data_IF_095102739879
#
_entry.id   IF_095102739879
#
_cell.length_a   1.000
_cell.length_b   1.000
_cell.length_c   1.000
_cell.angle_alpha   90.00
_cell.angle_beta   90.00
_cell.angle_gamma   90.00
#
_symmetry.space_group_name_H-M   'P 1'
#
loop_
_entity.id
_entity.type
_entity.pdbx_description
1 polymer ?
#
# COMPACT_ATOMS: atom_id res chain seq x y z
N UNK A 1 -21.10 0.15 0.64
CA UNK A 1 -20.85 -1.37 0.32
C UNK A 1 -20.79 -2.22 0.94
N UNK A 2 -21.05 -2.24 2.38
CA UNK A 2 -21.20 -3.02 3.63
C UNK A 2 -23.07 -3.04 3.38
N UNK A 3 -23.58 -2.23 3.72
CA UNK A 3 -25.01 -2.19 3.77
C UNK A 3 -25.75 -2.70 2.88
N UNK A 4 -25.09 -2.81 1.70
CA UNK A 4 -25.35 -3.34 -0.08
C UNK A 4 -25.18 -5.48 0.20
N UNK A 5 -23.87 -5.03 0.57
CA UNK A 5 -23.43 -6.39 0.86
C UNK A 5 -24.34 -7.58 2.00
N UNK A 6 -24.98 -6.56 3.10
CA UNK A 6 -26.03 -7.13 4.00
C UNK A 6 -26.96 -7.71 3.54
N UNK A 7 -27.45 -6.74 2.78
CA UNK A 7 -29.07 -6.61 2.11
C UNK A 7 -29.08 -7.78 1.44
N UNK A 8 -27.67 -8.30 0.45
CA UNK A 8 -27.62 -9.53 -0.79
C UNK A 8 -27.37 -10.63 0.35
N UNK A 9 -27.07 -10.84 1.53
CA UNK A 9 -26.71 -11.70 2.32
C UNK A 9 -28.30 -12.22 2.99
N UNK A 10 -29.14 -11.05 2.96
CA UNK A 10 -30.49 -11.34 3.40
C UNK A 10 -31.35 -12.76 2.60
N UNK A 11 -31.27 -12.58 1.50
CA UNK A 11 -31.82 -13.28 0.40
C UNK A 11 -31.21 -14.44 0.34
N UNK A 12 -32.07 -15.70 0.36
CA UNK A 12 -31.93 -16.82 0.72
C UNK A 12 -30.67 -17.52 -0.55
N UNK A 13 -30.95 -17.18 -1.79
CA UNK A 13 -30.77 -17.43 -2.88
C UNK A 13 -29.30 -17.20 -3.49
N UNK A 14 -28.58 -15.73 -2.88
CA UNK A 14 -28.19 -15.05 -2.98
C UNK A 14 -26.70 -14.89 -1.58
N UNK A 15 -27.06 -15.77 -0.46
CA UNK A 15 -26.02 -15.65 0.97
C UNK A 15 -24.95 -16.02 0.94
N UNK A 16 -24.31 -16.72 -0.09
CA UNK A 16 -22.96 -16.66 0.03
C UNK A 16 -22.20 -15.96 -0.40
N UNK A 17 -22.97 -15.40 -1.92
CA UNK A 17 -22.42 -13.77 -2.53
C UNK A 17 -22.06 -13.06 -1.77
N UNK A 18 -23.41 -12.51 -1.25
CA UNK A 18 -23.24 -11.85 0.27
C UNK A 18 -21.89 -12.26 1.40
N UNK A 19 -22.13 -13.26 2.01
CA UNK A 19 -20.87 -13.62 2.21
C UNK A 19 -19.59 -13.31 2.22
N UNK A 20 -19.21 -13.46 1.16
CA UNK A 20 -17.96 -13.01 0.16
C UNK A 20 -17.55 -11.43 0.02
N UNK A 21 -18.94 -10.88 -0.24
CA UNK A 21 -18.76 -9.19 -0.19
C UNK A 21 -18.45 -9.00 1.19
N UNK A 22 -19.14 -8.97 2.26
CA UNK A 22 -18.76 -8.54 3.50
C UNK A 22 -17.63 -9.13 4.16
N UNK A 23 -16.85 -10.10 3.80
CA UNK A 23 -15.57 -10.84 4.27
C UNK A 23 -14.48 -9.67 3.40
N UNK A 24 -15.01 -9.45 2.04
CA UNK A 24 -13.91 -8.55 1.30
C UNK A 24 -13.88 -6.89 1.98
N UNK A 25 -15.62 -6.30 2.43
CA UNK A 25 -15.52 -5.47 3.24
C UNK A 25 -14.78 -5.37 4.49
N UNK A 26 -14.86 -6.54 5.16
CA UNK A 26 -14.26 -6.45 6.67
C UNK A 26 -12.51 -6.30 6.28
N UNK A 27 -11.96 -6.64 5.19
CA UNK A 27 -10.64 -6.07 5.25
C UNK A 27 -10.81 -4.96 4.31
N UNK A 28 -11.45 -3.92 3.88
CA UNK A 28 -11.22 -2.72 3.56
C UNK A 28 -11.71 -1.57 4.73
N UNK A 29 -11.93 -2.25 5.57
CA UNK A 29 -12.65 -1.55 7.15
C UNK A 29 -11.43 -1.50 8.09
N UNK A 30 -10.37 -2.87 8.03
CA UNK A 30 -9.32 -3.41 8.58
C UNK A 30 -7.90 -2.30 8.12
N UNK A 31 -8.04 -1.96 6.91
CA UNK A 31 -7.13 -1.53 6.60
C UNK A 31 -7.67 0.22 6.73
N UNK A 32 -8.65 0.60 6.70
CA UNK A 32 -8.88 2.08 7.09
C UNK A 32 -8.10 1.93 8.71
N UNK A 33 -7.76 0.93 9.67
CA UNK A 33 -7.32 1.41 10.87
C UNK A 33 -6.26 2.09 10.61
N UNK A 34 -5.50 1.93 9.82
CA UNK A 34 -4.43 2.39 9.60
C UNK A 34 -4.26 3.85 9.00
N UNK A 35 -5.84 4.29 8.86
CA UNK A 35 -5.71 6.00 8.87
C UNK A 35 -5.58 6.44 10.20
N UNK A 36 -6.56 5.64 11.23
CA UNK A 36 -5.93 5.64 13.06
C UNK A 36 -4.87 6.06 13.32
N UNK A 37 -4.08 4.44 13.03
CA UNK A 37 -2.74 4.62 13.25
C UNK A 37 -1.92 5.59 13.08
N UNK A 38 -2.25 6.41 11.95
CA UNK A 38 -1.30 7.57 11.16
C UNK A 38 -1.55 8.74 12.75
N UNK A 39 -2.48 8.99 12.96
CA UNK A 39 -2.20 9.59 14.37
C UNK A 39 -0.90 9.78 15.75
N UNK A 40 -0.58 8.24 15.58
CA UNK A 40 0.05 8.26 16.50
C UNK A 40 1.57 8.58 15.95
N UNK A 41 2.58 9.33 17.03
CA UNK A 41 3.68 9.89 17.02
C UNK A 41 4.93 8.75 16.24
N UNK A 42 5.26 7.56 16.78
CA UNK A 42 5.81 6.68 16.91
C UNK A 42 5.18 5.63 14.98
N UNK A 43 4.37 5.74 15.14
CA UNK A 43 3.34 4.63 13.75
C UNK A 43 2.82 5.80 12.57
N UNK A 44 2.89 6.51 12.52
CA UNK A 44 2.42 7.72 11.84
C UNK A 44 3.60 8.29 10.79
N UNK A 45 5.05 8.36 10.99
CA UNK A 45 5.30 8.68 9.63
C UNK A 45 5.50 7.64 8.69
N UNK A 46 5.84 6.44 9.58
CA UNK A 46 6.27 4.95 8.85
C UNK A 46 5.04 4.71 7.88
N UNK A 47 3.92 5.00 8.53
CA UNK A 47 2.61 4.56 7.52
C UNK A 47 2.71 5.82 6.52
N UNK A 48 3.17 6.89 6.71
CA UNK A 48 2.91 8.21 5.38
C UNK A 48 4.18 7.59 4.38
N UNK A 49 5.24 7.15 5.08
CA UNK A 49 6.39 6.36 4.19
C UNK A 49 5.84 5.54 3.22
N UNK A 50 5.77 4.67 3.93
CA UNK A 50 5.04 2.91 3.16
C UNK A 50 4.05 3.77 1.78
N UNK A 51 3.50 4.86 2.27
CA UNK A 51 2.25 5.10 1.24
C UNK A 51 2.92 6.16 -0.02
N UNK A 52 4.00 6.86 0.11
CA UNK A 52 4.63 7.78 -0.57
C UNK A 52 5.57 6.48 -1.43
N UNK A 53 5.69 5.55 -1.11
CA UNK A 53 7.04 4.77 -1.64
C UNK A 53 6.32 3.78 -2.77
N UNK A 54 5.12 3.49 -2.45
CA UNK A 54 4.46 3.00 -3.01
C UNK A 54 4.26 2.93 -5.24
N UNK A 55 3.89 4.32 -4.95
CA UNK A 55 3.51 4.72 -6.57
C UNK A 55 5.21 5.50 -7.25
N UNK A 56 6.37 5.31 -6.36
CA UNK A 56 7.96 5.69 -6.52
C UNK A 56 8.56 4.22 -7.28
N UNK A 57 7.70 3.16 -6.21
CA UNK A 57 8.11 1.75 -7.32
C UNK A 57 7.45 1.26 -7.92
N UNK A 58 6.40 1.86 -8.79
CA UNK A 58 5.36 0.83 -9.70
C UNK A 58 6.07 0.74 -11.20
N UNK A 59 7.10 1.39 -11.21
CA UNK A 59 7.76 1.12 -12.52
C UNK A 59 8.53 -0.35 -12.24
N UNK A 60 9.31 -0.28 -11.32
CA UNK A 60 9.61 -1.61 -10.99
C UNK A 60 8.73 -3.00 -11.22
N UNK A 61 7.99 -2.68 -10.40
CA UNK A 61 6.42 -3.68 -10.18
C UNK A 61 6.21 -3.91 -11.43
N UNK A 62 5.79 -3.30 -12.47
CA UNK A 62 5.19 -3.24 -13.68
C UNK A 62 6.85 -4.30 -14.48
N UNK A 63 8.26 -3.92 -14.27
CA UNK A 63 8.73 -5.02 -14.87
C UNK A 63 8.76 -5.92 -14.53
N UNK A 64 8.55 -6.65 -13.50
CA UNK A 64 8.27 -7.85 -12.75
C UNK A 64 7.29 -7.95 -13.08
N UNK A 65 5.95 -7.79 -13.15
CA UNK A 65 4.92 -8.42 -14.00
C UNK A 65 5.21 -8.41 -15.31
N UNK A 66 5.88 -7.78 -16.35
CA UNK A 66 5.93 -8.23 -17.74
C UNK A 66 6.94 -9.39 -17.58
N UNK A 67 8.06 -9.67 -16.84
CA UNK A 67 8.65 -10.67 -16.60
C UNK A 67 8.02 -11.99 -16.41
N UNK A 68 7.16 -11.89 -15.04
CA UNK A 68 6.14 -13.16 -14.87
C UNK A 68 5.06 -13.42 -15.87
N UNK A 69 4.91 -12.20 -16.59
CA UNK A 69 3.60 -12.74 -17.62
C UNK A 69 3.94 -13.56 -18.99
N UNK A 70 5.76 -12.74 -19.58
CA UNK A 70 6.61 -13.45 -20.50
C UNK A 70 6.83 -14.88 -19.99
N UNK A 71 7.40 -15.69 -18.93
CA UNK A 71 7.92 -16.68 -18.61
C UNK A 71 6.30 -17.65 -18.52
N UNK A 72 5.74 -17.03 -17.33
CA UNK A 72 4.28 -17.70 -17.29
C UNK A 72 3.52 -18.19 -18.27
N UNK A 73 3.34 -17.31 -19.47
CA UNK A 73 3.24 -18.13 -20.96
C UNK A 73 3.71 -18.92 -21.54
N UNK A 74 5.21 -18.95 -21.72
CA UNK A 74 6.01 -20.26 -22.21
C UNK A 74 5.40 -21.04 -21.41
N UNK A 75 5.47 -21.24 -20.02
CA UNK A 75 5.65 -22.54 -19.14
C UNK A 75 4.10 -23.03 -19.20
N UNK A 76 3.18 -22.14 -19.12
CA UNK A 76 1.50 -23.00 -19.19
C UNK A 76 1.23 -23.54 -20.91
N UNK A 77 1.86 -23.05 -22.12
CA UNK A 77 1.70 -23.60 -23.29
C UNK A 77 2.54 -24.66 -23.65
N UNK A 78 3.88 -24.96 -23.15
CA UNK A 78 4.78 -25.98 -23.16
C UNK A 78 4.10 -27.01 -22.22
N UNK A 79 3.91 -26.90 -20.75
CA UNK A 79 3.96 -27.77 -19.90
C UNK A 79 1.91 -28.63 -19.91
N UNK A 80 1.17 -27.59 -20.65
CA UNK A 80 -0.54 -28.28 -20.69
C UNK A 80 -0.70 -27.71 -21.94
N UNK A 81 -0.25 -28.37 -23.13
CA UNK A 81 -1.07 -27.98 -24.58
C UNK A 81 -2.03 -28.33 -25.07
N UNK A 82 -2.64 -29.12 -24.50
CA UNK A 82 -4.13 -29.55 -24.79
C UNK A 82 -5.38 -29.30 -23.73
N UNK A 83 -4.84 -28.48 -22.75
CA UNK A 83 -5.61 -27.61 -22.02
C UNK A 83 -7.00 -27.01 -22.33
N UNK A 84 -8.04 -26.83 -22.03
CA UNK A 84 -9.10 -25.99 -22.40
C UNK A 84 -9.05 -24.54 -22.17
N UNK A 85 -9.62 -23.79 -22.50
CA UNK A 85 -9.63 -22.28 -22.12
C UNK A 85 -10.75 -22.28 -20.55
N UNK A 86 -9.73 -21.73 -19.89
CA UNK A 86 -10.74 -21.32 -18.56
C UNK A 86 -9.88 -20.23 -17.64
N UNK A 87 -10.65 -20.32 -16.74
CA UNK A 87 -10.14 -18.70 -15.68
C UNK A 87 -8.92 -19.47 -14.48
N UNK A 88 -8.69 -20.55 -14.61
CA UNK A 88 -7.87 -21.31 -14.11
C UNK A 88 -6.79 -21.19 -14.86
N UNK A 89 -6.52 -21.14 -16.18
CA UNK A 89 -5.35 -20.60 -16.95
C UNK A 89 -4.21 -19.57 -16.70
N UNK A 90 -5.31 -18.09 -16.74
CA UNK A 90 -4.98 -17.28 -16.31
C UNK A 90 -4.28 -17.04 -14.56
N UNK A 91 -4.92 -17.63 -13.99
CA UNK A 91 -4.54 -18.05 -12.51
C UNK A 91 -3.01 -18.11 -12.32
N UNK A 92 -2.97 -19.79 -13.20
CA UNK A 92 -2.01 -20.29 -13.40
C UNK A 92 -0.81 -19.66 -13.82
N UNK A 93 -0.83 -18.81 -14.91
CA UNK A 93 -0.13 -18.01 -15.92
C UNK A 93 0.77 -17.68 -14.62
N UNK A 94 -0.02 -16.32 -13.59
CA UNK A 94 0.12 -15.56 -13.02
C UNK A 94 1.01 -16.14 -11.55
N UNK A 95 0.09 -17.03 -11.41
CA UNK A 95 0.15 -17.46 -9.77
C UNK A 95 1.74 -18.50 -9.48
N UNK A 96 1.42 -19.24 -10.14
CA UNK A 96 2.52 -20.04 -10.13
C UNK A 96 4.11 -19.28 -10.66
N UNK A 97 4.60 -18.75 -11.39
CA UNK A 97 5.62 -17.89 -11.44
C UNK A 97 5.65 -16.74 -10.26
N UNK A 98 4.85 -16.43 -9.56
CA UNK A 98 4.68 -15.30 -8.32
C UNK A 98 5.11 -16.06 -7.04
N UNK A 99 4.54 -17.16 -7.07
CA UNK A 99 5.44 -18.03 -5.53
C UNK A 99 6.34 -18.21 -6.00
N UNK A 100 7.50 -18.55 -7.45
CA UNK A 100 8.10 -19.36 -7.73
C UNK A 100 9.35 -17.68 -7.32
N UNK A 101 8.84 -16.75 -7.10
CA UNK A 101 9.92 -15.61 -7.07
C UNK A 101 9.86 -15.92 -5.21
N UNK A 102 9.07 -16.32 -4.28
CA UNK A 102 9.46 -16.22 -2.82
C UNK A 102 10.30 -17.68 -2.70
N UNK A 103 10.71 -18.37 -3.51
CA UNK A 103 11.23 -19.66 -3.66
C UNK A 103 10.23 -21.18 -3.90
N UNK A 104 9.41 -20.86 -4.05
CA UNK A 104 8.81 -21.93 -4.04
C UNK A 104 9.07 -22.57 -5.67
N UNK A 105 9.54 -24.11 -5.72
CA UNK A 105 9.94 -24.37 -6.66
C UNK A 105 9.17 -25.64 -6.81
N UNK A 106 7.97 -25.50 -7.65
CA UNK A 106 7.11 -26.26 -8.09
C UNK A 106 7.48 -27.41 -9.09
N UNK A 107 8.98 -28.12 -8.61
CA UNK A 107 9.61 -29.25 -8.99
C UNK A 107 9.28 -30.49 -9.92
N UNK A 108 8.06 -31.17 -9.47
CA UNK A 108 7.14 -31.98 -10.22
C UNK A 108 6.30 -31.77 -11.26
N UNK A 109 6.73 -30.39 -11.43
CA UNK A 109 6.20 -29.74 -12.76
C UNK A 109 6.82 -29.37 -13.63
N UNK A 110 7.73 -29.39 -13.68
CA UNK A 110 8.77 -28.04 -14.25
C UNK A 110 9.15 -28.74 -15.72
N UNK A 111 9.35 -30.73 -15.70
CA UNK A 111 9.95 -30.81 -16.98
C UNK A 111 8.92 -32.36 -16.62
N UNK A 112 7.86 -32.35 -16.76
CA UNK A 112 7.37 -33.62 -16.79
C UNK A 112 7.37 -34.78 -17.77
N UNK A 113 7.60 -34.38 -19.23
CA UNK A 113 8.29 -34.71 -20.42
C UNK A 113 9.61 -35.31 -20.36
N UNK A 114 10.36 -34.53 -19.54
CA UNK A 114 12.13 -34.76 -19.36
C UNK A 114 12.02 -35.80 -18.48
N UNK A 115 11.25 -35.75 -17.06
CA UNK A 115 11.35 -36.77 -16.25
C UNK A 115 10.75 -37.94 -16.51
N UNK A 116 9.75 -38.32 -17.09
CA UNK A 116 8.98 -39.01 -17.77
C UNK A 116 9.91 -39.75 -18.41
N UNK A 117 10.56 -39.44 -19.84
CA UNK A 117 11.92 -39.97 -20.56
C UNK A 117 13.41 -40.83 -19.61
N UNK A 118 13.25 -39.98 -18.54
CA UNK A 118 14.58 -40.37 -17.98
C UNK A 118 14.14 -41.66 -16.69
N UNK A 119 12.68 -41.67 -16.17
CA UNK A 119 12.40 -42.82 -15.97
C UNK A 119 12.20 -44.23 -16.80
N UNK A 120 11.82 -43.78 -17.90
CA UNK A 120 11.72 -45.11 -18.90
C UNK A 120 13.08 -45.35 -18.86
N UNK A 121 14.21 -44.46 -19.56
CA UNK A 121 15.53 -45.42 -19.58
C UNK A 121 15.89 -45.46 -18.29
N UNK A 122 15.83 -45.43 -17.37
CA UNK A 122 16.08 -46.07 -16.33
C UNK A 122 15.74 -47.40 -15.98
N UNK A 123 14.22 -47.43 -16.45
CA UNK A 123 13.41 -48.78 -16.16
C UNK A 123 13.92 -49.60 -17.41
N UNK A 124 13.81 -49.35 -18.10
CA UNK A 124 13.91 -50.65 -19.47
C UNK A 124 15.73 -50.13 -20.05
N UNK A 125 16.57 -49.42 -20.03
CA UNK A 125 18.06 -49.59 -20.28
C UNK A 125 18.39 -49.71 -21.99
N UNK A 126 17.39 -49.25 -22.29
CA UNK A 126 17.38 -49.38 -23.56
C UNK A 126 16.54 -47.62 -24.08
N UNK A 127 17.46 -46.72 -25.46
CA UNK A 127 16.60 -45.34 -25.47
C UNK A 127 15.48 -45.60 -26.47
N UNK A 128 14.58 -46.07 -25.48
CA UNK A 128 13.31 -45.84 -25.98
C UNK A 128 12.53 -44.61 -25.97
N UNK A 129 13.36 -43.98 -27.41
CA UNK A 129 13.09 -42.93 -28.28
C UNK A 129 11.51 -42.42 -29.08
N UNK A 130 10.80 -43.88 -28.99
CA UNK A 130 9.41 -44.27 -28.92
C UNK A 130 8.30 -44.12 -27.71
N UNK A 131 9.04 -43.88 -26.73
CA UNK A 131 7.91 -43.82 -25.47
C UNK A 131 7.71 -42.57 -25.31
N UNK A 132 7.51 -41.47 -26.43
CA UNK A 132 6.89 -39.82 -25.80
C UNK A 132 5.84 -40.18 -25.36
N UNK A 133 6.13 -39.97 -23.91
CA UNK A 133 4.04 -39.53 -23.32
C UNK A 133 3.39 -39.08 -24.23
N UNK A 134 1.89 -39.92 -24.65
CA UNK A 134 1.15 -39.28 -25.51
C UNK A 134 0.45 -37.43 -25.50
N UNK A 135 0.95 -36.68 -24.37
CA UNK A 135 0.62 -35.31 -23.66
C UNK A 135 2.30 -34.16 -24.36
N UNK A 136 3.19 -35.35 -24.68
CA UNK A 136 5.00 -34.11 -24.76
C UNK A 136 4.57 -33.67 -25.70
N UNK A 137 4.90 -32.51 -26.30
CA UNK A 137 5.41 -31.79 -27.27
C UNK A 137 6.64 -30.91 -27.93
N UNK A 138 6.90 -31.11 -29.04
CA UNK A 138 8.81 -30.93 -29.60
C UNK A 138 8.63 -29.57 -28.82
N UNK A 139 10.27 -29.63 -27.97
CA UNK A 139 10.52 -28.19 -27.47
C UNK A 139 10.29 -28.43 -26.14
N UNK A 140 9.97 -29.24 -25.33
CA UNK A 140 9.67 -29.27 -23.85
C UNK A 140 10.96 -28.75 -23.19
N UNK A 141 11.87 -29.22 -23.54
CA UNK A 141 12.84 -28.49 -22.57
C UNK A 141 13.15 -26.72 -22.56
N UNK A 142 12.67 -26.36 -23.53
CA UNK A 142 12.61 -24.77 -23.73
C UNK A 142 11.95 -23.93 -22.42
N UNK A 143 10.76 -24.49 -21.51
CA UNK A 143 9.95 -24.56 -20.41
C UNK A 143 10.78 -24.48 -19.25
N UNK A 144 11.80 -24.81 -18.86
CA UNK A 144 12.87 -25.67 -18.07
C UNK A 144 14.21 -24.60 -17.72
N UNK A 145 14.35 -24.07 -19.43
CA UNK A 145 15.61 -22.98 -19.81
C UNK A 145 14.88 -22.05 -19.73
N UNK A 146 13.91 -21.28 -19.74
CA UNK A 146 13.26 -20.52 -19.82
C UNK A 146 13.26 -20.18 -18.11
N UNK A 147 12.99 -21.22 -17.28
CA UNK A 147 12.81 -21.09 -16.20
C UNK A 147 13.80 -20.63 -15.55
N UNK A 148 14.93 -21.32 -15.53
CA UNK A 148 16.89 -20.73 -14.88
C UNK A 148 16.71 -19.46 -15.31
N UNK A 149 16.20 -18.97 -17.01
CA UNK A 149 16.72 -17.59 -17.00
C UNK A 149 15.75 -16.69 -16.38
N UNK A 150 14.55 -17.09 -16.36
CA UNK A 150 13.59 -16.04 -15.24
C UNK A 150 13.84 -16.18 -13.84
N UNK A 151 14.65 -17.01 -13.39
CA UNK A 151 14.68 -17.09 -11.88
C UNK A 151 16.08 -16.33 -11.62
N UNK A 152 16.94 -16.36 -12.86
CA UNK A 152 18.17 -15.42 -12.76
C UNK A 152 18.04 -14.13 -12.70
N UNK A 153 16.59 -13.46 -13.56
CA UNK A 153 16.24 -12.02 -14.16
C UNK A 153 15.77 -11.75 -12.62
N UNK A 154 14.78 -12.04 -12.80
CA UNK A 154 13.37 -11.54 -11.76
C UNK A 154 13.86 -11.77 -9.81
N UNK A 155 14.94 -13.21 -9.67
CA UNK A 155 14.86 -13.73 -8.37
C UNK A 155 16.55 -12.55 -8.09
N UNK A 156 17.24 -12.80 -8.63
CA UNK A 156 18.92 -12.32 -8.68
C UNK A 156 18.88 -10.51 -9.07
N UNK A 157 18.16 -10.03 -10.23
CA UNK A 157 18.01 -8.80 -10.58
C UNK A 157 16.94 -8.29 -10.42
N UNK A 158 15.66 -8.72 -10.69
CA UNK A 158 14.54 -7.03 -10.54
C UNK A 158 14.04 -7.25 -8.85
N UNK A 159 14.14 -8.30 -7.93
CA UNK A 159 13.60 -8.89 -6.81
C UNK A 159 14.71 -7.60 -5.58
N UNK A 160 16.02 -8.11 -5.94
CA UNK A 160 17.02 -7.40 -5.17
C UNK A 160 16.91 -5.62 -5.87
N UNK A 161 16.81 -5.73 -7.05
CA UNK A 161 16.98 -4.12 -7.61
C UNK A 161 15.17 -3.69 -6.99
N UNK A 162 14.60 -4.21 -6.53
CA UNK A 162 13.36 -3.88 -5.95
C UNK A 162 13.37 -3.06 -4.40
N UNK A 163 14.18 -4.21 -3.61
CA UNK A 163 14.74 -3.82 -2.55
C UNK A 163 15.74 -2.98 -2.24
N UNK A 164 16.57 -2.45 -3.18
CA UNK A 164 17.23 -1.89 -3.18
C UNK A 164 16.84 -0.24 -3.86
N UNK A 165 16.42 0.18 -4.83
CA UNK A 165 14.98 1.23 -4.57
C UNK A 165 14.40 1.47 -3.43
N UNK A 166 13.93 0.22 -3.18
CA UNK A 166 12.52 0.61 -1.81
C UNK A 166 13.58 1.10 -1.06
N UNK A 167 14.75 1.14 -0.47
CA UNK A 167 15.64 1.90 0.92
C UNK A 167 16.52 3.14 0.18
N UNK A 168 16.38 3.27 -1.19
CA UNK A 168 16.95 4.39 -1.56
C UNK A 168 16.20 5.19 -1.45
N UNK A 169 14.93 4.70 -1.97
CA UNK A 169 13.47 5.82 -1.82
C UNK A 169 13.25 6.48 -0.45
N UNK A 170 13.65 5.36 0.51
CA UNK A 170 13.25 5.60 1.91
C UNK A 170 14.19 6.29 2.62
N UNK A 171 15.00 6.39 2.40
CA UNK A 171 16.48 7.48 2.75
C UNK A 171 16.03 8.88 2.46
N UNK A 172 15.97 8.78 0.97
CA UNK A 172 15.46 10.05 0.22
C UNK A 172 14.31 10.55 0.16
N UNK A 173 13.46 10.33 0.91
CA UNK A 173 12.06 10.86 1.31
C UNK A 173 11.73 11.06 2.62
N UNK A 174 12.58 10.34 3.46
CA UNK A 174 11.73 10.74 4.73
C UNK A 174 12.37 12.32 5.34
N UNK A 175 12.52 13.20 4.89
CA UNK A 175 12.86 14.53 5.10
C UNK A 175 10.98 15.00 4.37
N UNK A 176 10.67 15.06 3.44
CA UNK A 176 9.76 15.09 3.06
C UNK A 176 8.24 14.64 3.19
N UNK A 177 8.37 13.43 3.37
CA UNK A 177 7.21 12.37 4.24
C UNK A 177 7.21 12.39 5.46
N UNK A 178 8.20 13.33 6.04
CA UNK A 178 7.65 13.73 7.71
C UNK A 178 6.77 14.98 7.85
N UNK A 179 7.40 15.85 6.79
CA UNK A 179 6.76 17.49 6.67
C UNK A 179 5.14 16.84 6.23
N UNK A 180 4.84 16.10 4.98
CA UNK A 180 3.66 15.64 4.87
C UNK A 180 2.63 15.07 5.95
N UNK A 181 3.68 13.92 7.07
CA UNK A 181 2.82 13.38 7.92
C UNK A 181 2.66 14.78 8.83
N UNK A 182 3.40 15.37 9.58
CA UNK A 182 2.86 16.70 9.98
C UNK A 182 1.93 17.62 9.63
N UNK A 183 2.00 18.08 8.49
CA UNK A 183 0.09 18.53 8.14
C UNK A 183 -1.00 17.78 7.95
N UNK A 184 -0.77 16.29 7.99
CA UNK A 184 -1.98 15.49 8.13
C UNK A 184 -2.25 15.26 9.13
N UNK A 185 -1.44 15.06 10.08
CA UNK A 185 -1.58 14.99 11.47
C UNK A 185 -2.70 16.37 11.74
N UNK A 186 -1.78 17.19 11.57
CA UNK A 186 -2.64 18.53 11.87
C UNK A 186 -4.25 18.36 11.56
N UNK A 187 -4.48 18.06 10.76
CA UNK A 187 -5.76 18.03 9.89
C UNK A 187 -6.72 17.01 11.00
N UNK A 188 -6.23 15.79 10.86
CA UNK A 188 -6.79 14.71 11.99
C UNK A 188 -6.88 15.41 13.19
N UNK A 189 -5.73 15.78 13.37
CA UNK A 189 -6.01 16.13 14.82
C UNK A 189 -7.92 17.59 15.38
N UNK A 190 -7.44 18.29 14.39
CA UNK A 190 -8.64 19.03 14.06
C UNK A 190 -9.80 18.68 13.88
N UNK A 191 -9.57 17.38 12.92
CA UNK A 191 -10.86 17.09 12.99
C UNK A 191 -11.58 16.26 13.74
N UNK A 192 -10.55 15.31 14.89
CA UNK A 192 -10.97 15.03 16.06
C UNK A 192 -11.66 15.87 17.26
N UNK A 193 -10.77 17.28 17.18
CA UNK A 193 -11.53 18.34 18.58
C UNK A 193 -13.10 18.36 18.26
N UNK A 194 -13.18 18.87 16.42
CA UNK A 194 -14.54 19.14 16.28
C UNK A 194 -15.78 17.89 16.40
N UNK A 195 -15.46 16.20 16.99
CA UNK A 195 -15.78 16.02 17.37
C UNK A 195 -16.82 15.66 18.74
N UNK A 196 -17.62 14.86 18.92
CA UNK A 196 -18.17 14.72 20.35
C UNK A 196 -17.08 13.64 20.70
N UNK A 197 -16.85 13.98 22.18
CA UNK A 197 -16.00 13.39 22.98
C UNK A 197 -16.37 11.80 23.14
N UNK A 198 -17.89 11.30 23.10
CA UNK A 198 -18.64 9.81 23.14
C UNK A 198 -18.25 9.45 21.96
N UNK A 199 -17.62 7.75 22.72
CA UNK A 199 -16.82 6.51 21.73
C UNK A 199 -18.21 6.31 21.08
N UNK A 200 -17.74 5.75 19.67
CA UNK A 200 -18.86 5.40 18.35
C UNK A 200 -20.02 4.78 18.85
N UNK A 201 -20.11 4.03 20.02
CA UNK A 201 -20.97 3.11 20.27
C UNK A 201 -22.02 3.89 20.46
N UNK A 202 -22.20 5.20 21.80
CA UNK A 202 -22.61 6.07 22.27
C UNK A 202 -23.25 7.08 21.85
N UNK A 203 -22.52 7.74 20.35
CA UNK A 203 -22.45 8.67 19.47
C UNK A 203 -23.98 8.77 19.02
N UNK A 204 -24.74 8.21 19.17
CA UNK A 204 -26.26 7.69 18.73
C UNK A 204 -26.98 8.47 19.67
N UNK A 205 -26.74 8.57 21.02
CA UNK A 205 -27.32 9.22 21.73
C UNK A 205 -26.92 10.36 22.27
N UNK A 206 -25.61 11.03 21.47
CA UNK A 206 -25.40 12.01 22.10
C UNK A 206 -26.39 13.12 20.40
N UNK A 207 -26.24 12.47 19.05
CA UNK A 207 -26.89 12.89 18.31
C UNK A 207 -28.82 12.61 18.65
N UNK A 208 -29.01 12.13 19.07
CA UNK A 208 -30.57 11.97 19.73
C UNK A 208 -30.86 12.90 20.79
N UNK A 209 -30.14 13.35 21.54
CA UNK A 209 -30.03 14.52 22.41
C UNK A 209 -30.46 16.21 21.48
N UNK A 210 -29.36 16.26 20.60
CA UNK A 210 -29.06 17.18 20.06
C UNK A 210 -30.20 17.63 19.12
N UNK A 211 -30.67 16.56 18.23
CA UNK A 211 -32.10 16.26 17.51
C UNK A 211 -33.09 16.83 18.32
N UNK A 212 -33.17 16.29 19.75
CA UNK A 212 -34.35 16.75 20.69
C UNK A 212 -34.40 18.02 21.64
N UNK A 213 -32.60 18.57 21.31
CA UNK A 213 -32.82 19.88 21.86
C UNK A 213 -33.18 20.78 20.67
N UNK A 214 -33.33 20.62 19.34
CA UNK A 214 -33.47 21.27 17.76
C UNK A 214 -34.61 21.45 17.54
N UNK A 215 -35.40 20.58 17.79
CA UNK A 215 -36.55 20.12 18.07
C UNK A 215 -37.75 21.09 19.08
N UNK A 216 -37.04 21.49 20.56
CA UNK A 216 -37.68 22.31 21.58
C UNK A 216 -36.63 23.60 20.98
N UNK A 217 -36.04 23.83 20.79
CA UNK A 217 -35.10 25.38 20.50
C UNK A 217 -34.60 25.46 18.98
N UNK A 218 -35.33 25.97 18.37
CA UNK A 218 -34.87 26.67 16.88
C UNK A 218 -33.62 27.26 16.85
N UNK A 219 -32.79 28.28 17.93
CA UNK A 219 -32.05 28.76 17.96
C UNK A 219 -30.68 28.52 18.62
N UNK A 220 -30.23 27.01 19.25
CA UNK A 220 -28.91 27.19 19.47
C UNK A 220 -28.46 26.57 17.86
N UNK A 221 -27.06 27.18 17.87
CA UNK A 221 -25.88 26.68 17.15
C UNK A 221 -24.94 26.48 17.69
N UNK A 222 -24.40 24.79 17.31
CA UNK A 222 -23.71 24.07 17.20
C UNK A 222 -22.20 24.31 17.85
N UNK A 223 -22.10 25.34 16.61
CA UNK A 223 -20.92 25.84 16.38
C UNK A 223 -19.94 26.46 17.76
N UNK A 224 -20.43 27.52 18.38
CA UNK A 224 -19.90 28.05 19.38
C UNK A 224 -19.59 27.26 20.45
N UNK A 225 -19.89 26.08 20.53
CA UNK A 225 -19.31 24.97 22.07
C UNK A 225 -18.21 24.21 21.70
N UNK A 226 -18.06 23.86 20.48
CA UNK A 226 -16.99 23.24 19.96
C UNK A 226 -15.53 23.93 19.89
N UNK A 227 -15.54 25.01 19.32
CA UNK A 227 -14.80 25.93 18.68
C UNK A 227 -13.77 26.62 19.80
N UNK A 228 -14.48 26.43 21.07
CA UNK A 228 -13.56 26.53 22.36
C UNK A 228 -12.79 26.38 22.87
N UNK A 229 -12.71 25.18 22.48
CA UNK A 229 -11.53 23.84 22.67
C UNK A 229 -10.00 24.53 22.06
N UNK A 230 -9.93 24.50 21.05
CA UNK A 230 -8.85 25.15 20.02
C UNK A 230 -8.69 26.43 20.08
N UNK A 231 -9.48 27.29 20.05
CA UNK A 231 -9.44 28.46 19.74
C UNK A 231 -9.27 29.27 21.31
N UNK A 232 -8.07 30.05 21.51
CA UNK A 232 -8.10 31.08 22.47
C UNK A 232 -8.61 32.15 22.29
N UNK A 233 -9.57 32.71 23.37
CA UNK A 233 -10.28 34.23 23.14
C UNK A 233 -9.56 34.79 23.77
N UNK A 234 -8.60 35.75 23.95
CA UNK A 234 -7.74 36.69 24.21
C UNK A 234 -8.87 37.99 24.09
N UNK A 235 -8.46 38.87 25.31
CA UNK A 235 -8.80 40.34 25.84
C UNK A 235 -7.63 41.09 24.70
N UNK A 236 -8.53 42.53 24.63
CA UNK A 236 -7.95 42.64 23.53
C UNK A 236 -6.14 43.34 23.98
N UNK A 237 -6.10 43.77 25.42
CA UNK A 237 -5.00 44.10 26.09
C UNK A 237 -3.98 42.92 25.83
N UNK A 238 -4.30 41.82 25.79
CA UNK A 238 -3.45 40.41 25.46
C UNK A 238 -2.62 40.61 24.18
N UNK A 239 -3.93 40.54 23.54
CA UNK A 239 -3.58 40.54 21.39
C UNK A 239 -2.57 41.67 21.52
N UNK A 240 -2.55 43.17 22.02
CA UNK A 240 -1.81 43.62 21.92
C UNK A 240 -0.37 44.10 22.35
N UNK A 241 -0.08 43.00 23.55
CA UNK A 241 0.89 42.55 24.15
C UNK A 241 1.74 41.07 23.35
N UNK A 242 0.58 40.87 22.53
CA UNK A 242 1.24 39.61 21.94
C UNK A 242 1.65 40.19 20.40
N UNK A 243 1.33 41.14 20.01
CA UNK A 243 1.85 41.58 18.74
C UNK A 243 2.92 42.50 19.03
N UNK A 244 2.94 43.06 20.12
CA UNK A 244 4.47 43.64 20.45
C UNK A 244 5.39 43.15 20.62
N UNK A 245 5.30 41.84 21.43
CA UNK A 245 6.00 40.69 21.45
C UNK A 245 6.54 40.26 19.82
N UNK A 246 5.74 39.53 19.24
CA UNK A 246 6.02 38.79 18.03
C UNK A 246 7.17 40.34 16.75
N UNK A 247 6.65 41.77 16.98
CA UNK A 247 7.27 42.99 16.76
C UNK A 247 8.35 42.51 16.68
N UNK A 248 9.10 42.49 18.11
CA UNK A 248 10.34 42.56 18.70
C UNK A 248 11.00 41.44 18.31
N UNK A 249 10.29 40.27 18.32
CA UNK A 249 11.24 39.25 17.78
C UNK A 249 11.47 38.73 16.31
N UNK A 250 10.60 39.55 15.71
CA UNK A 250 10.77 40.16 13.64
C UNK A 250 12.39 40.68 13.71
N UNK A 251 11.63 41.66 14.85
CA UNK A 251 12.80 42.83 14.62
C UNK A 251 14.40 42.62 14.77
N UNK A 252 14.66 41.44 15.84
CA UNK A 252 15.42 40.58 16.13
C UNK A 252 16.17 39.85 15.17
N UNK A 253 15.46 38.87 14.53
CA UNK A 253 15.77 37.92 13.83
C UNK A 253 16.09 38.67 12.13
N UNK A 254 15.88 39.86 11.38
CA UNK A 254 16.34 40.63 10.65
C UNK A 254 17.67 40.94 11.00
N UNK A 255 17.64 41.75 12.28
CA UNK A 255 19.16 42.31 13.03
C UNK A 255 20.13 41.02 12.67
N UNK A 256 19.81 39.78 13.07
CA UNK A 256 20.61 38.48 13.12
C UNK A 256 20.70 37.94 11.61
N UNK A 257 19.85 38.09 11.12
CA UNK A 257 19.98 38.20 9.09
C UNK A 257 21.13 39.30 8.67
N UNK A 258 21.04 40.44 8.97
CA UNK A 258 21.85 41.33 8.46
C UNK A 258 23.30 41.36 8.90
N UNK A 259 23.45 40.95 10.21
CA UNK A 259 24.53 40.42 10.35
C UNK A 259 25.57 39.42 9.92
N UNK A 260 24.62 38.35 9.41
CA UNK A 260 24.88 36.62 8.98
C UNK A 260 25.54 37.13 7.45
N UNK A 261 24.56 38.33 6.37
CA UNK A 261 24.84 38.86 5.45
C UNK A 261 26.08 39.29 5.19
N UNK A 262 26.32 40.08 6.52
CA UNK A 262 27.50 40.51 6.11
C UNK A 262 28.67 39.89 6.07
N UNK A 263 28.73 39.07 7.32
CA UNK A 263 29.90 38.15 7.96
C UNK A 263 29.94 37.19 6.56
N UNK A 264 28.91 36.96 5.83
CA UNK A 264 29.39 36.31 4.30
C UNK A 264 29.90 37.06 3.13
N UNK A 265 29.40 38.23 2.90
CA UNK A 265 29.74 39.42 2.15
C UNK A 265 31.40 39.68 2.60
N UNK A 266 31.56 39.56 3.62
CA UNK A 266 33.00 39.54 4.17
C UNK A 266 34.51 38.10 3.86
N UNK A 267 33.27 37.20 4.10
CA UNK A 267 34.29 36.11 3.65
C UNK A 267 34.54 35.95 2.23
N UNK A 268 33.63 36.23 1.54
CA UNK A 268 33.44 36.47 -0.21
C UNK A 268 34.51 37.35 -0.94
N UNK A 269 34.47 38.13 0.01
CA UNK A 269 35.86 39.30 -0.19
C UNK A 269 37.50 39.20 0.04
N UNK A 270 37.62 38.12 0.84
CA UNK A 270 38.67 37.77 1.41
C UNK A 270 39.29 36.26 0.55
N UNK A 271 38.24 35.79 0.18
CA UNK A 271 39.12 34.55 -1.36
C UNK A 271 39.18 35.19 -2.45
#
# INVERSE_FOLDING_TARGET
TYVIAFFIRCNPSSRMVGRVLLVCNSVLWSLKLLDYLRVFRQLGPYITMAAEMIPRMLPILSMLFVSLLAFGLVREAITYPYEKWHWLLVRNIFYKPYFMLYGEVYAPEIDTCGDAIWEGHRKHGSDSSNSTSENCVPGYFIAPLFMTVFMLISNVLLMNTMVACGTYVFEHNVENTQEIWLFERYSQVMEYDSTPFIPPPFTIFYHAFWLFRWMRARKFSRKNVLDASLKLFLSEEQIEKIHSFEEECVEDMEREKDILSRVQMMSESVT
#
